data_IF_386527717500
#
_entry.id   IF_386527717500
#
_cell.length_a   1.000
_cell.length_b   1.000
_cell.length_c   1.000
_cell.angle_alpha   90.00
_cell.angle_beta   90.00
_cell.angle_gamma   90.00
#
_symmetry.space_group_name_H-M   'P 1'
#
loop_
_entity.id
_entity.type
_entity.pdbx_description
1 polymer ?
#
# COMPACT_ATOMS: atom_id res chain seq x y z
N UNK A 1 3.97 -17.96 -18.05
CA UNK A 1 4.73 -17.54 -17.41
C UNK A 1 5.37 -18.33 -16.21
N UNK A 2 5.32 -19.23 -16.16
CA UNK A 2 5.63 -19.78 -14.78
C UNK A 2 5.98 -18.97 -13.35
N UNK A 3 5.81 -20.17 -12.16
CA UNK A 3 6.03 -19.47 -10.96
C UNK A 3 7.79 -19.20 -10.63
N UNK A 4 8.60 -20.15 -11.25
CA UNK A 4 9.98 -19.66 -11.42
C UNK A 4 10.05 -19.03 -12.00
N UNK A 5 9.59 -18.57 -13.54
CA UNK A 5 10.21 -17.70 -14.17
C UNK A 5 10.15 -15.76 -13.48
N UNK A 6 9.02 -16.03 -12.55
CA UNK A 6 8.72 -14.45 -12.09
C UNK A 6 9.47 -14.81 -10.94
N UNK A 7 9.74 -15.25 -9.90
CA UNK A 7 10.77 -15.10 -8.96
C UNK A 7 12.11 -15.01 -9.36
N UNK A 8 12.64 -15.09 -10.80
CA UNK A 8 14.16 -15.35 -11.08
C UNK A 8 14.37 -13.65 -10.76
N UNK A 9 13.85 -12.93 -11.29
CA UNK A 9 15.19 -11.55 -11.39
C UNK A 9 14.67 -11.32 -9.73
N UNK A 10 13.97 -11.92 -9.03
CA UNK A 10 13.99 -11.49 -7.20
C UNK A 10 14.96 -11.79 -6.67
N UNK A 11 15.14 -13.33 -6.62
CA UNK A 11 16.34 -14.35 -6.62
C UNK A 11 17.82 -13.47 -7.17
N UNK A 12 17.69 -12.89 -7.89
CA UNK A 12 19.17 -12.41 -8.47
C UNK A 12 19.63 -10.85 -7.90
N UNK A 13 17.83 -10.51 -7.74
CA UNK A 13 18.10 -8.82 -7.27
C UNK A 13 18.78 -8.78 -5.77
N UNK A 14 18.27 -9.74 -5.09
CA UNK A 14 18.75 -9.92 -3.76
C UNK A 14 18.74 -9.01 -2.49
N UNK A 15 19.01 -8.08 -2.94
CA UNK A 15 18.72 -6.22 -1.71
C UNK A 15 17.69 -5.41 -2.25
N UNK A 16 16.97 -5.00 -1.83
CA UNK A 16 16.07 -3.86 -1.99
C UNK A 16 15.49 -3.11 -1.03
N UNK A 17 15.29 -1.95 -0.91
CA UNK A 17 14.84 -0.65 0.23
C UNK A 17 13.53 -0.50 0.07
N UNK A 18 12.55 -0.62 1.76
CA UNK A 18 11.36 -0.47 1.93
C UNK A 18 11.73 1.39 2.33
N UNK A 19 10.20 1.69 2.10
CA UNK A 19 10.32 2.84 2.31
C UNK A 19 8.78 3.47 2.76
N UNK A 20 8.68 3.39 4.08
CA UNK A 20 7.74 3.60 4.88
C UNK A 20 7.27 5.38 5.11
N UNK A 21 6.08 5.46 4.52
CA UNK A 21 5.63 7.05 4.55
C UNK A 21 4.21 7.24 4.01
N UNK A 22 3.89 8.03 5.05
CA UNK A 22 2.49 8.80 5.38
C UNK A 22 2.15 9.82 6.31
N UNK A 23 0.82 9.88 6.89
CA UNK A 23 1.05 11.05 7.61
C UNK A 23 1.81 10.82 8.88
N UNK A 24 1.77 9.51 9.39
CA UNK A 24 3.09 9.58 10.42
C UNK A 24 3.68 9.86 10.61
N UNK A 25 4.49 10.21 9.49
CA UNK A 25 5.91 11.02 9.12
C UNK A 25 5.58 12.17 9.75
N UNK A 26 4.80 13.08 9.54
CA UNK A 26 4.70 14.42 10.02
C UNK A 26 4.71 14.43 11.80
N UNK A 27 3.83 12.89 12.88
CA UNK A 27 4.34 13.31 13.81
C UNK A 27 5.55 12.21 14.49
N UNK A 28 6.61 11.49 13.43
CA UNK A 28 8.18 11.54 13.90
C UNK A 28 7.55 10.37 14.78
N UNK A 29 6.76 9.41 15.17
CA UNK A 29 7.13 8.70 16.74
C UNK A 29 6.05 7.13 15.89
N UNK A 30 6.62 6.50 14.64
CA UNK A 30 6.13 5.69 14.46
C UNK A 30 4.52 5.39 13.30
N UNK A 31 4.72 4.42 12.09
CA UNK A 31 3.40 4.15 11.35
C UNK A 31 2.08 3.50 12.38
N UNK A 32 2.22 3.41 13.44
CA UNK A 32 1.21 2.74 14.51
C UNK A 32 0.73 3.44 15.90
N UNK A 33 1.07 4.99 15.63
CA UNK A 33 0.71 6.19 16.22
C UNK A 33 -0.71 6.04 16.83
N UNK A 34 -1.65 6.38 15.52
CA UNK A 34 -3.24 6.43 15.29
C UNK A 34 -3.23 4.79 16.31
N UNK A 35 -2.98 4.11 16.09
CA UNK A 35 -3.94 2.86 16.95
C UNK A 35 -2.87 2.97 17.98
N UNK A 36 -1.90 2.97 18.81
CA UNK A 36 -1.15 2.95 19.80
C UNK A 36 -1.25 3.38 21.07
N UNK A 37 -2.00 4.94 20.77
CA UNK A 37 -2.25 6.12 21.56
C UNK A 37 -3.88 6.54 21.25
N UNK A 38 -4.36 5.40 20.35
CA UNK A 38 -5.58 5.93 20.42
C UNK A 38 -6.75 7.09 19.57
N UNK A 39 -5.63 7.59 18.94
CA UNK A 39 -6.26 8.90 18.33
C UNK A 39 -7.27 8.29 17.60
N UNK A 40 -8.63 9.28 17.44
CA UNK A 40 -9.79 9.39 16.67
C UNK A 40 -9.67 9.36 15.74
N UNK A 41 -9.98 8.63 14.35
CA UNK A 41 -9.85 8.78 13.18
C UNK A 41 -10.03 10.29 12.58
N UNK A 42 -10.85 10.83 12.97
CA UNK A 42 -11.33 12.07 13.10
C UNK A 42 -10.48 13.33 13.07
N UNK A 43 -9.69 12.88 14.20
CA UNK A 43 -8.63 13.86 14.67
C UNK A 43 -7.23 13.65 13.79
N UNK A 44 -6.51 12.36 13.35
CA UNK A 44 -5.70 12.16 12.68
C UNK A 44 -5.83 12.54 11.46
N UNK A 45 -7.24 12.69 10.42
CA UNK A 45 -7.16 13.03 9.38
C UNK A 45 -7.37 14.48 8.98
N UNK A 46 -7.07 15.62 10.54
CA UNK A 46 -6.65 16.70 10.38
C UNK A 46 -5.18 16.48 9.36
N UNK A 47 -4.43 15.91 9.82
CA UNK A 47 -3.14 16.28 9.27
C UNK A 47 -2.90 15.71 7.80
N UNK A 48 -4.10 15.30 7.11
CA UNK A 48 -3.91 15.22 5.50
C UNK A 48 -3.54 16.41 4.57
N UNK A 49 -3.88 17.73 5.42
CA UNK A 49 -4.34 19.31 4.22
C UNK A 49 -2.30 19.53 4.85
N UNK A 50 -1.81 18.99 5.97
CA UNK A 50 -0.25 19.24 6.38
C UNK A 50 0.93 18.63 5.74
N UNK A 51 0.35 17.25 5.27
CA UNK A 51 1.23 16.47 4.32
C UNK A 51 1.85 16.90 3.08
N UNK A 52 3.09 18.24 3.54
CA UNK A 52 3.90 18.67 2.05
C UNK A 52 5.45 17.55 1.91
N UNK A 53 5.16 17.10 1.58
CA UNK A 53 6.76 16.48 1.09
C UNK A 53 7.14 17.36 0.00
N UNK A 54 8.67 17.13 0.34
CA UNK A 54 9.31 17.74 -0.58
C UNK A 54 9.26 17.56 -2.29
N UNK A 55 8.73 18.12 -3.46
CA UNK A 55 8.77 17.82 -4.73
C UNK A 55 9.82 17.45 -5.28
N UNK A 56 11.18 16.73 -5.14
CA UNK A 56 11.98 15.96 -5.59
C UNK A 56 11.80 14.46 -4.22
N UNK A 57 11.47 14.57 -3.42
CA UNK A 57 11.19 13.27 -2.31
C UNK A 57 10.93 11.77 -2.88
N UNK A 58 10.71 11.87 -4.14
CA UNK A 58 10.82 10.50 -4.98
C UNK A 58 12.17 9.97 -5.26
N UNK A 59 12.94 11.51 -5.93
CA UNK A 59 13.71 10.99 -6.57
C UNK A 59 14.89 11.09 -6.19
N UNK A 60 14.55 12.08 -4.75
CA UNK A 60 15.94 11.46 -3.71
C UNK A 60 16.00 10.26 -3.49
N UNK A 61 14.91 9.44 -2.90
CA UNK A 61 15.00 8.33 -2.62
C UNK A 61 15.03 7.17 -3.36
N UNK A 62 14.52 6.97 -4.71
CA UNK A 62 15.53 6.24 -5.48
C UNK A 62 17.02 6.23 -5.74
N UNK A 63 17.55 7.37 -6.32
CA UNK A 63 18.66 8.00 -6.33
C UNK A 63 20.02 7.16 -5.03
N UNK A 64 18.95 7.43 -3.94
CA UNK A 64 20.08 6.76 -2.55
C UNK A 64 20.14 5.59 -2.98
N UNK A 65 18.73 4.82 -2.77
CA UNK A 65 18.45 3.47 -2.82
C UNK A 65 19.54 2.58 -4.36
N UNK A 66 19.47 3.42 -5.52
CA UNK A 66 20.63 3.39 -6.30
C UNK A 66 21.84 3.28 -6.18
N UNK A 67 22.24 4.36 -5.23
CA UNK A 67 23.49 4.46 -5.20
C UNK A 67 23.98 3.23 -4.11
N UNK A 68 23.01 3.05 -3.21
CA UNK A 68 23.34 1.87 -1.89
C UNK A 68 23.08 0.93 -2.61
N UNK A 69 22.90 0.35 -3.68
CA UNK A 69 23.18 -0.93 -4.63
C UNK A 69 21.57 -1.98 -4.71
N UNK A 70 20.94 -1.17 -4.23
CA UNK A 70 19.34 -1.89 -3.96
C UNK A 70 18.81 -2.11 -5.45
N UNK A 71 18.49 -3.20 -5.80
CA UNK A 71 17.76 -3.55 -7.55
C UNK A 71 16.29 -3.74 -7.36
N UNK A 72 15.24 -3.02 -6.66
CA UNK A 72 13.86 -2.93 -6.50
C UNK A 72 13.82 -2.08 -5.21
N UNK A 73 12.79 -1.59 -4.75
CA UNK A 73 12.46 -0.46 -4.06
C UNK A 73 10.64 -0.64 -3.87
N UNK A 74 10.18 -0.54 -2.66
CA UNK A 74 9.18 -0.91 -2.39
C UNK A 74 8.35 0.57 -1.59
N UNK A 75 7.55 0.96 -2.02
CA UNK A 75 6.80 2.03 -0.88
C UNK A 75 5.30 2.08 -0.90
N UNK A 76 5.05 2.19 0.75
CA UNK A 76 3.66 1.99 0.99
C UNK A 76 2.51 2.90 0.20
N UNK A 77 1.95 2.35 -0.91
CA UNK A 77 0.60 2.90 -1.29
C UNK A 77 -0.58 3.98 -0.30
N UNK A 78 -0.19 2.78 0.52
CA UNK A 78 -1.70 3.10 2.03
C UNK A 78 -1.54 1.88 2.84
N UNK A 79 -1.21 3.01 4.29
CA UNK A 79 -0.51 1.96 5.44
C UNK A 79 -1.87 2.16 6.43
N UNK A 80 -1.94 1.24 7.37
CA UNK A 80 -2.95 1.15 8.01
C UNK A 80 -4.11 2.81 8.67
N UNK A 81 -3.36 3.56 8.36
CA UNK A 81 -4.28 5.00 8.79
C UNK A 81 -4.95 5.00 7.70
N UNK A 82 -4.83 4.12 6.71
CA UNK A 82 -5.84 4.17 5.53
C UNK A 82 -5.33 5.78 4.39
N UNK A 83 -4.67 6.73 4.90
CA UNK A 83 -4.30 7.80 3.91
C UNK A 83 -3.58 7.47 2.55
N UNK A 84 -4.07 7.54 1.14
CA UNK A 84 -3.69 7.00 -0.02
C UNK A 84 -2.72 8.03 -0.53
N UNK A 85 -1.52 7.49 -0.27
CA UNK A 85 -0.35 7.99 -1.61
C UNK A 85 -0.30 8.50 -3.25
N UNK A 86 -1.69 7.97 -3.36
CA UNK A 86 -2.13 7.47 -4.62
C UNK A 86 -3.23 8.18 -5.24
N UNK A 87 -3.66 8.80 -6.13
CA UNK A 87 -4.89 9.66 -6.70
C UNK A 87 -6.14 8.57 -7.04
N UNK A 88 -6.72 7.54 -6.08
CA UNK A 88 -7.66 7.19 -5.65
C UNK A 88 -9.33 7.38 -5.80
N UNK A 89 -9.91 7.64 -6.97
CA UNK A 89 -11.76 7.24 -7.13
C UNK A 89 -12.11 7.19 -6.17
N UNK A 90 -11.99 6.08 -5.52
CA UNK A 90 -12.83 5.10 -4.17
C UNK A 90 -12.66 6.21 -2.60
N UNK A 91 -11.69 7.17 -2.64
CA UNK A 91 -11.33 7.58 -1.38
C UNK A 91 -10.99 8.98 -1.39
N UNK A 92 -11.24 9.88 -0.52
CA UNK A 92 -10.93 11.75 -0.76
C UNK A 92 -9.82 11.70 -0.01
N UNK A 93 -9.67 10.92 0.91
CA UNK A 93 -8.55 10.83 2.22
C UNK A 93 -7.27 10.36 0.83
N UNK A 94 -6.30 11.41 0.44
CA UNK A 94 -5.30 11.00 -0.28
C UNK A 94 -4.63 12.26 -0.50
N UNK A 95 -2.94 12.11 -0.73
CA UNK A 95 -2.30 12.83 -0.94
C UNK A 95 -2.51 13.66 -2.66
N UNK A 96 -3.38 13.57 -3.29
CA UNK A 96 -3.82 14.19 -4.66
C UNK A 96 -5.08 15.09 -3.87
N UNK A 97 -5.98 15.04 -2.99
CA UNK A 97 -6.76 16.14 -2.68
C UNK A 97 -6.47 16.98 -1.20
N UNK A 98 -5.51 16.15 -1.13
CA UNK A 98 -5.08 16.97 0.35
C UNK A 98 -3.62 17.33 0.24
N UNK A 99 -3.20 18.41 1.17
CA UNK A 99 -1.71 18.44 1.33
C UNK A 99 -1.08 19.16 -0.27
N UNK A 100 0.07 18.48 -0.20
CA UNK A 100 0.65 18.57 -1.48
C UNK A 100 -0.23 18.53 -3.03
N UNK A 101 -1.27 18.15 -3.10
CA UNK A 101 -1.68 17.78 -4.01
C UNK A 101 -1.17 17.05 -5.38
N UNK A 102 -0.44 16.07 -5.23
CA UNK A 102 0.47 15.21 -6.19
C UNK A 102 0.38 14.16 -5.91
N UNK A 103 0.08 12.98 -7.00
CA UNK A 103 0.13 11.59 -7.12
C UNK A 103 1.72 11.13 -6.34
N UNK A 104 1.98 10.46 -5.31
CA UNK A 104 3.12 10.61 -5.27
C UNK A 104 3.86 9.39 -5.44
N UNK A 105 2.28 8.05 -5.17
CA UNK A 105 2.98 7.00 -6.08
C UNK A 105 3.29 6.76 -7.66
N UNK A 106 2.87 7.78 -8.47
CA UNK A 106 3.33 7.98 -9.42
C UNK A 106 5.06 8.27 -9.90
N UNK A 107 4.81 9.85 -8.70
CA UNK A 107 6.24 10.18 -9.07
C UNK A 107 7.56 9.15 -8.40
N UNK A 108 6.97 8.29 -7.56
CA UNK A 108 7.80 6.87 -6.78
C UNK A 108 7.89 6.29 -8.05
N UNK A 109 7.04 5.77 -9.37
CA UNK A 109 7.00 4.69 -9.42
C UNK A 109 8.06 5.57 -11.22
N UNK A 110 7.65 6.64 -11.66
CA UNK A 110 8.41 7.20 -12.50
C UNK A 110 10.13 7.14 -12.04
N UNK A 111 10.21 7.78 -10.59
CA UNK A 111 11.85 7.71 -10.08
C UNK A 111 12.41 6.17 -10.16
N UNK A 112 12.03 5.38 -9.76
CA UNK A 112 12.48 3.82 -9.34
C UNK A 112 12.81 3.74 -10.76
N UNK A 113 11.92 4.18 -12.30
CA UNK A 113 12.25 3.24 -13.49
C UNK A 113 13.47 4.47 -14.10
N UNK A 114 12.97 5.38 -13.60
CA UNK A 114 14.38 6.44 -13.94
C UNK A 114 15.90 5.74 -13.49
N UNK A 115 15.87 5.22 -12.49
CA UNK A 115 17.02 4.98 -11.83
C UNK A 115 17.46 3.31 -12.38
N UNK A 116 16.66 2.89 -12.64
CA UNK A 116 16.43 1.49 -13.14
C UNK A 116 15.89 0.45 -12.03
N UNK A 117 15.48 0.68 -11.31
CA UNK A 117 14.75 -0.17 -10.37
C UNK A 117 13.68 -0.16 -10.13
N UNK A 118 13.61 -1.96 -9.81
CA UNK A 118 12.36 -3.06 -10.53
C UNK A 118 11.02 -2.00 -8.92
N UNK A 119 9.73 -1.87 -9.39
CA UNK A 119 8.71 -0.82 -8.76
C UNK A 119 8.53 -2.33 -8.01
N UNK A 120 8.39 -2.14 -6.37
CA UNK A 120 7.58 -2.66 -5.44
C UNK A 120 6.73 -1.57 -4.96
N UNK A 121 5.39 -2.03 -4.93
CA UNK A 121 3.83 -1.51 -3.81
C UNK A 121 3.71 -2.08 -2.53
N UNK A 122 3.36 -1.54 -1.24
CA UNK A 122 3.25 -2.12 -0.25
C UNK A 122 1.72 -1.28 -0.34
N UNK A 123 0.88 -2.26 0.12
CA UNK A 123 -0.59 -2.22 0.40
C UNK A 123 -1.42 -2.83 1.88
N UNK A 124 -1.70 -1.90 2.53
CA UNK A 124 -2.22 -2.12 3.85
C UNK A 124 -3.70 -2.88 3.67
N UNK A 125 -4.23 -4.12 3.74
CA UNK A 125 -5.61 -4.32 3.82
C UNK A 125 -6.44 -4.07 5.06
N UNK A 126 -5.42 -4.12 5.95
CA UNK A 126 -6.11 -3.13 7.07
C UNK A 126 -6.24 -1.87 6.94
N UNK A 127 -7.40 -1.25 7.81
CA UNK A 127 -7.85 0.28 7.92
C UNK A 127 -8.88 0.76 8.97
N UNK A 128 -7.81 1.36 9.35
CA UNK A 128 -7.95 1.50 11.16
C UNK A 128 -9.55 2.38 11.64
N UNK A 129 -9.93 2.96 10.03
CA UNK A 129 -11.23 3.52 9.85
C UNK A 129 -12.49 2.71 9.70
N UNK A 130 -12.10 1.49 9.39
CA UNK A 130 -13.43 0.76 8.96
C UNK A 130 -13.93 -0.44 10.26
N UNK A 131 -14.67 -0.09 11.44
CA UNK A 131 -14.99 -0.95 12.17
C UNK A 131 -15.55 -2.38 11.83
N UNK A 132 -15.83 -3.04 10.77
CA UNK A 132 -15.94 -4.26 10.26
C UNK A 132 -14.74 -5.00 9.92
N UNK A 133 -13.45 -4.02 10.17
CA UNK A 133 -12.19 -5.05 10.21
C UNK A 133 -12.29 -6.11 11.72
N UNK A 134 -12.72 -5.62 12.93
CA UNK A 134 -12.52 -5.72 14.15
C UNK A 134 -13.53 -6.45 14.54
N UNK A 135 -14.59 -6.08 14.78
CA UNK A 135 -16.24 -6.84 14.78
C UNK A 135 -16.92 -7.22 13.60
N UNK A 136 -16.72 -7.40 12.68
CA UNK A 136 -17.40 -8.05 11.85
C UNK A 136 -19.08 -8.70 11.45
N UNK A 137 -18.98 -9.25 12.52
CA UNK A 137 -20.73 -9.53 12.47
C UNK A 137 -21.61 -8.82 13.13
N UNK A 138 -20.96 -7.85 13.56
CA UNK A 138 -21.35 -6.85 13.77
C UNK A 138 -21.72 -5.60 13.49
N UNK A 139 -20.79 -5.31 12.37
CA UNK A 139 -20.76 -4.30 11.01
C UNK A 139 -20.31 -5.08 9.97
N UNK A 140 -21.73 -5.99 9.38
CA UNK A 140 -21.16 -6.68 8.29
C UNK A 140 -20.86 -5.27 6.62
N UNK A 141 -21.67 -4.66 7.21
CA UNK A 141 -21.68 -3.46 5.76
C UNK A 141 -20.45 -2.98 5.57
N UNK A 142 -19.73 -2.31 7.14
CA UNK A 142 -18.05 -2.16 7.30
C UNK A 142 -17.04 -3.19 6.92
N UNK A 143 -16.78 -4.36 6.94
CA UNK A 143 -16.52 -5.53 6.45
C UNK A 143 -16.96 -5.76 4.76
N UNK A 144 -18.19 -5.47 4.52
CA UNK A 144 -18.22 -5.41 2.66
C UNK A 144 -17.47 -4.66 2.15
N UNK A 145 -17.83 -2.94 2.60
CA UNK A 145 -16.92 -1.58 2.05
C UNK A 145 -15.54 -2.01 1.74
N UNK A 146 -14.93 -1.89 3.28
CA UNK A 146 -13.73 -2.47 3.21
C UNK A 146 -12.90 -3.36 2.35
N UNK A 147 -13.61 -4.70 2.06
CA UNK A 147 -13.18 -5.70 1.02
C UNK A 147 -13.59 -5.15 -0.30
N UNK A 148 -14.90 -4.20 -0.83
CA UNK A 148 -15.11 -3.82 -1.87
C UNK A 148 -14.00 -2.47 -2.25
N UNK A 149 -13.68 -1.66 -1.32
CA UNK A 149 -12.73 -0.55 -1.61
C UNK A 149 -10.98 -1.21 -1.70
N UNK A 150 -10.64 -2.04 -1.05
CA UNK A 150 -9.41 -2.44 -1.47
C UNK A 150 -9.15 -3.08 -2.63
N UNK A 151 -10.38 -4.10 -3.12
CA UNK A 151 -10.30 -4.56 -4.44
C UNK A 151 -10.00 -3.52 -5.41
N UNK A 152 -11.05 -2.44 -5.43
CA UNK A 152 -11.05 -1.32 -6.59
C UNK A 152 -9.73 -0.48 -6.12
N UNK A 153 -9.41 -0.23 -5.07
CA UNK A 153 -8.00 0.20 -4.78
C UNK A 153 -6.92 0.02 -5.76
N UNK A 154 -6.69 -1.92 -5.69
CA UNK A 154 -5.44 -2.64 -5.95
C UNK A 154 -5.69 -2.74 -7.28
N UNK A 155 -6.72 -2.98 -8.15
CA UNK A 155 -7.35 -2.72 -9.13
C UNK A 155 -6.59 -1.16 -9.88
N UNK A 156 -6.41 0.16 -9.56
CA UNK A 156 -6.38 1.25 -9.81
C UNK A 156 -4.57 1.42 -9.68
N UNK A 157 -4.21 0.72 -8.94
CA UNK A 157 -2.55 0.61 -8.62
C UNK A 157 -2.13 -0.86 -9.94
N UNK A 158 -3.01 -1.78 -10.15
CA UNK A 158 -2.25 -2.53 -11.41
C UNK A 158 -2.20 -2.00 -12.53
N UNK A 159 -4.03 -1.42 -12.68
CA UNK A 159 -3.72 -0.44 -13.71
C UNK A 159 -3.10 1.02 -14.61
N UNK A 160 -3.05 1.75 -13.58
CA UNK A 160 -3.14 3.31 -14.25
C UNK A 160 -1.55 3.78 -13.39
N UNK A 161 -0.67 2.44 -13.15
CA UNK A 161 0.32 2.71 -12.48
C UNK A 161 2.17 2.56 -13.69
N UNK A 162 1.09 1.44 -14.64
CA UNK A 162 2.43 0.56 -15.60
C UNK A 162 2.45 -0.32 -14.77
N UNK A 163 3.65 -1.14 -15.51
CA UNK A 163 4.24 -2.32 -14.85
C UNK A 163 4.70 -2.55 -13.55
N UNK A 164 3.76 -3.14 -12.46
CA UNK A 164 4.25 -3.42 -11.42
C UNK A 164 5.17 -4.81 -10.84
N UNK A 165 6.01 -5.03 -10.30
CA UNK A 165 7.22 -5.83 -10.56
C UNK A 165 7.00 -6.75 -9.18
N UNK A 166 6.67 -6.38 -7.62
CA UNK A 166 6.17 -6.57 -6.43
C UNK A 166 4.88 -5.42 -6.35
N UNK A 167 3.81 -6.72 -5.43
CA UNK A 167 3.08 -6.02 -4.64
C UNK A 167 3.06 -6.87 -3.21
N UNK A 168 2.89 -6.18 -2.13
CA UNK A 168 3.23 -6.52 -0.73
C UNK A 168 1.91 -6.35 0.34
N UNK A 169 1.39 -7.45 0.47
CA UNK A 169 0.15 -6.89 0.96
C UNK A 169 0.30 -6.94 2.51
N UNK A 170 -0.42 -6.81 3.82
CA UNK A 170 -0.43 -6.58 5.15
C UNK A 170 -1.48 -6.60 5.53
N UNK A 171 -1.67 -6.15 6.99
CA UNK A 171 -2.83 -6.23 8.03
C UNK A 171 -4.08 -6.79 7.84
N UNK A 172 -3.96 -8.22 6.65
CA UNK A 172 -4.37 -9.29 6.65
C UNK A 172 -4.40 -10.58 7.87
N UNK A 173 -3.79 -10.21 8.83
CA UNK A 173 -3.98 -11.21 10.12
C UNK A 173 -4.95 -11.10 11.21
N UNK A 174 -5.55 -10.04 11.29
CA UNK A 174 -7.06 -9.83 12.16
C UNK A 174 -6.58 -10.33 13.11
N UNK A 175 -5.87 -9.72 14.37
CA UNK A 175 -5.49 -10.42 15.40
C UNK A 175 -6.03 -10.73 16.46
N UNK A 176 -7.17 -9.42 16.87
CA UNK A 176 -8.10 -9.57 18.11
C UNK A 176 -9.14 -10.88 17.56
N UNK A 177 -9.34 -11.53 16.39
CA UNK A 177 -10.13 -12.28 16.19
C UNK A 177 -9.76 -13.62 15.78
N UNK A 178 -8.48 -13.52 15.82
CA UNK A 178 -7.38 -14.55 15.67
C UNK A 178 -7.86 -16.15 14.80
N UNK A 179 -8.31 -15.83 13.50
CA UNK A 179 -9.15 -16.61 12.99
C UNK A 179 -8.56 -17.27 12.06
N UNK A 180 -8.62 -18.63 11.92
CA UNK A 180 -7.89 -19.93 11.07
C UNK A 180 -7.66 -18.80 9.69
N UNK A 181 -7.03 -19.52 8.75
CA UNK A 181 -6.37 -19.20 7.46
C UNK A 181 -7.52 -19.08 6.52
N UNK A 182 -8.58 -20.25 6.57
CA UNK A 182 -9.42 -19.89 5.50
C UNK A 182 -10.67 -19.15 5.88
N UNK A 183 -11.00 -18.78 7.08
CA UNK A 183 -11.74 -17.53 7.43
C UNK A 183 -11.31 -16.78 6.97
N UNK A 184 -9.70 -16.05 6.68
CA UNK A 184 -9.02 -14.85 6.56
C UNK A 184 -8.97 -14.89 5.08
N UNK A 185 -8.87 -16.16 4.38
CA UNK A 185 -8.82 -16.26 2.48
C UNK A 185 -10.61 -15.92 2.18
N UNK A 186 -11.42 -15.97 2.81
CA UNK A 186 -13.09 -15.87 2.57
C UNK A 186 -13.22 -14.07 3.00
N UNK A 187 -12.88 -14.38 4.40
CA UNK A 187 -12.80 -12.61 4.78
C UNK A 187 -12.54 -11.31 4.00
N UNK A 188 -11.28 -11.30 3.12
CA UNK A 188 -10.57 -11.00 1.61
C UNK A 188 -11.04 -11.08 0.48
N UNK A 189 -11.73 -12.11 0.19
CA UNK A 189 -11.69 -12.55 -0.82
C UNK A 189 -10.36 -12.54 -1.52
N UNK A 190 -9.69 -13.37 -1.02
CA UNK A 190 -7.98 -13.26 -1.51
C UNK A 190 -7.71 -14.32 -2.68
N UNK A 191 -8.33 -15.08 -2.72
CA UNK A 191 -8.50 -16.20 -4.01
C UNK A 191 -8.85 -15.08 -5.66
N UNK A 192 -9.83 -13.90 -5.18
CA UNK A 192 -10.54 -13.31 -6.32
C UNK A 192 -9.61 -12.22 -6.02
N UNK A 193 -9.12 -11.50 -5.38
CA UNK A 193 -7.85 -10.42 -5.16
C UNK A 193 -6.68 -10.94 -5.91
N UNK A 194 -5.97 -11.46 -5.95
CA UNK A 194 -4.79 -12.03 -6.46
C UNK A 194 -5.36 -12.70 -7.66
N UNK A 195 -6.63 -13.24 -8.07
CA UNK A 195 -6.89 -13.75 -9.43
C UNK A 195 -6.82 -12.37 -10.30
N UNK A 196 -7.60 -11.32 -9.78
CA UNK A 196 -7.45 -10.08 -10.43
C UNK A 196 -6.50 -9.15 -10.91
N UNK A 197 -5.19 -9.32 -9.94
CA UNK A 197 -3.57 -8.95 -9.80
C UNK A 197 -3.31 -9.38 -10.93
N UNK A 198 -3.04 -10.52 -10.91
CA UNK A 198 -2.44 -11.62 -11.82
C UNK A 198 -3.01 -11.56 -13.02
N UNK A 199 -4.15 -11.39 -13.57
CA UNK A 199 -4.87 -10.74 -14.61
C UNK A 199 -4.12 -9.77 -15.17
N UNK A 200 -3.89 -8.64 -14.03
CA UNK A 200 -3.50 -7.28 -14.98
C UNK A 200 -2.26 -7.50 -14.70
N UNK A 201 -1.39 -7.55 -14.28
CA UNK A 201 -0.07 -8.01 -14.00
C UNK A 201 0.57 -9.01 -14.14
N UNK A 202 0.72 -10.07 -15.19
CA UNK A 202 1.09 -11.53 -15.19
C UNK A 202 2.52 -11.83 -14.41
N UNK A 203 3.03 -10.93 -14.65
CA UNK A 203 4.79 -11.10 -13.91
C UNK A 203 5.09 -10.51 -12.87
N UNK A 204 3.99 -9.88 -12.06
CA UNK A 204 4.26 -9.78 -10.48
C UNK A 204 4.68 -10.65 -9.46
N UNK A 205 5.13 -9.79 -8.75
CA UNK A 205 5.48 -10.81 -6.90
C UNK A 205 4.26 -10.48 -6.47
N UNK A 206 3.34 -11.52 -5.50
CA UNK A 206 2.78 -11.37 -4.47
C UNK A 206 3.70 -12.00 -3.36
N UNK A 207 3.56 -11.54 -2.11
CA UNK A 207 3.97 -12.71 -0.61
C UNK A 207 2.38 -13.17 0.30
#
# INVERSE_FOLDING_TARGET
>A
MTYQERLKWFHEARFGIYIHFGLYSLLGRGEWTMYSERIAPKDYEGLADRFNPSPDAAMEWCTLAKQAGAKYVVLTTRHHEGFCLFDSKYSDYTSAKHGCKRDIVREYVEAARKCGLKVGLYYSLLDWRFPGYFEPEKYPESKAQLVDYIHNQVRELMTDYGQIDLLEYDGGWMPDLNPDKEYRINFWRARELNAMVRELQPGIIIN
#
